data_IF_733928354906
#
_entry.id   IF_733928354906
#
_cell.length_a   1.000
_cell.length_b   1.000
_cell.length_c   1.000
_cell.angle_alpha   90.00
_cell.angle_beta   90.00
_cell.angle_gamma   90.00
#
_symmetry.space_group_name_H-M   'P 1'
#
loop_
_entity.id
_entity.type
_entity.pdbx_description
1 polymer ?
#
# COMPACT_ATOMS: atom_id res chain seq x y z
N UNK A 1 12.27 -17.62 -14.67
CA UNK A 1 11.66 -17.80 -13.65
C UNK A 1 10.46 -16.60 -13.29
N UNK A 2 9.45 -16.34 -12.92
CA UNK A 2 8.58 -15.10 -12.47
C UNK A 2 9.00 -14.38 -11.85
N UNK A 3 9.48 -13.43 -12.06
CA UNK A 3 9.85 -12.19 -10.81
C UNK A 3 8.81 -12.08 -9.65
N UNK A 4 9.11 -12.48 -8.63
CA UNK A 4 8.18 -11.94 -7.59
C UNK A 4 7.89 -10.40 -7.27
N UNK A 5 6.37 -10.05 -6.48
CA UNK A 5 5.82 -9.15 -7.07
C UNK A 5 6.41 -8.23 -4.93
N UNK A 6 7.14 -6.80 -5.73
CA UNK A 6 7.57 -6.01 -4.56
C UNK A 6 6.83 -5.18 -4.16
N UNK A 7 6.84 -5.58 -2.39
CA UNK A 7 5.18 -4.88 -1.97
C UNK A 7 6.27 -4.33 -1.00
N UNK A 8 5.37 -2.61 -0.72
CA UNK A 8 6.06 -2.03 0.14
C UNK A 8 5.25 -1.71 1.23
N UNK A 9 5.55 -1.75 2.33
CA UNK A 9 4.43 -1.24 3.52
C UNK A 9 4.74 -0.26 3.88
N UNK A 10 3.99 0.75 4.40
CA UNK A 10 3.74 1.95 5.07
C UNK A 10 2.58 2.33 5.91
N UNK A 11 2.59 1.73 6.93
CA UNK A 11 2.08 1.86 8.23
C UNK A 11 3.05 2.18 9.04
N UNK A 12 2.20 3.13 9.94
CA UNK A 12 3.12 3.48 11.52
C UNK A 12 2.87 2.68 12.71
N UNK A 13 1.52 1.63 12.67
CA UNK A 13 1.25 0.82 13.88
C UNK A 13 2.00 -0.67 13.64
N UNK A 14 3.23 -0.72 14.19
CA UNK A 14 4.13 -1.79 14.10
C UNK A 14 3.28 -3.18 13.75
N UNK A 15 2.60 -2.92 14.81
CA UNK A 15 2.39 -4.83 14.90
C UNK A 15 1.19 -4.92 13.59
N UNK A 16 0.25 -3.96 13.20
CA UNK A 16 -0.33 -4.15 12.07
C UNK A 16 0.44 -4.14 10.87
N UNK A 17 1.93 -3.58 10.69
CA UNK A 17 2.61 -3.87 9.44
C UNK A 17 3.40 -5.27 9.37
N UNK A 18 3.24 -5.68 10.84
CA UNK A 18 4.04 -7.21 11.29
C UNK A 18 3.10 -8.28 10.80
N UNK A 19 1.54 -7.92 11.06
CA UNK A 19 0.58 -8.42 10.48
C UNK A 19 0.81 -8.71 9.22
N UNK A 20 0.72 -7.71 8.22
CA UNK A 20 0.68 -7.53 6.96
C UNK A 20 1.99 -8.14 6.14
N UNK A 21 3.04 -8.70 7.02
CA UNK A 21 4.16 -9.13 6.04
C UNK A 21 4.07 -10.59 6.55
N UNK A 22 2.98 -10.79 7.36
CA UNK A 22 3.26 -12.63 7.54
C UNK A 22 1.85 -12.79 6.93
N UNK A 23 0.74 -11.78 6.44
CA UNK A 23 0.36 -12.81 5.23
C UNK A 23 0.52 -12.88 3.97
N UNK A 24 1.47 -11.26 3.40
CA UNK A 24 2.19 -11.27 2.39
C UNK A 24 3.25 -12.73 2.35
N UNK A 25 4.01 -13.22 3.52
CA UNK A 25 4.65 -14.40 3.52
C UNK A 25 3.97 -15.96 3.20
N UNK A 26 2.31 -15.68 3.30
CA UNK A 26 1.99 -16.76 2.91
C UNK A 26 1.96 -16.87 1.29
N UNK A 27 2.13 -16.23 0.51
CA UNK A 27 2.31 -16.24 -0.99
C UNK A 27 3.81 -15.92 -1.56
N UNK A 28 4.22 -17.19 -2.51
CA UNK A 28 5.35 -16.97 -3.03
C UNK A 28 5.22 -16.08 -4.08
N UNK A 29 4.60 -15.33 -4.56
CA UNK A 29 4.87 -14.46 -5.24
C UNK A 29 4.91 -13.45 -4.82
N UNK A 30 5.01 -13.00 -3.70
CA UNK A 30 4.91 -11.94 -2.97
C UNK A 30 6.36 -11.48 -2.48
N UNK A 31 6.98 -10.26 -2.38
CA UNK A 31 7.97 -10.07 -1.58
C UNK A 31 8.02 -8.77 -0.67
N UNK A 32 8.51 -8.34 0.90
CA UNK A 32 8.18 -7.22 1.09
C UNK A 32 9.59 -6.73 0.95
N UNK A 33 9.76 -5.82 0.27
CA UNK A 33 10.50 -4.77 -0.31
C UNK A 33 11.12 -3.92 0.64
N UNK A 34 10.60 -3.38 1.89
CA UNK A 34 10.47 -2.48 2.48
C UNK A 34 9.54 -1.94 3.65
N UNK A 35 9.54 -1.58 4.35
CA UNK A 35 8.55 -0.80 5.41
C UNK A 35 8.81 0.54 5.87
N UNK A 36 7.60 1.59 5.58
CA UNK A 36 7.80 3.03 5.82
C UNK A 36 6.69 3.20 7.08
N UNK A 37 7.28 4.05 8.15
CA UNK A 37 6.49 4.35 9.32
C UNK A 37 5.70 5.63 9.30
N UNK A 38 5.99 6.14 8.31
CA UNK A 38 5.00 7.81 7.89
C UNK A 38 5.00 7.75 6.48
N UNK A 39 4.41 9.07 6.03
CA UNK A 39 3.97 9.09 4.89
C UNK A 39 5.28 9.89 4.03
N UNK A 40 6.39 10.30 4.16
CA UNK A 40 7.28 11.36 4.20
C UNK A 40 8.40 9.74 3.23
N UNK A 41 8.65 9.05 4.92
CA UNK A 41 9.87 7.64 4.43
C UNK A 41 9.15 6.83 3.23
N UNK A 42 7.45 6.79 3.16
CA UNK A 42 6.65 5.63 2.18
C UNK A 42 7.31 6.61 0.80
N UNK A 43 6.96 7.77 0.47
CA UNK A 43 7.65 8.70 -0.82
C UNK A 43 8.47 8.23 -0.85
N UNK A 44 9.92 8.71 -0.08
CA UNK A 44 11.33 8.18 -0.32
C UNK A 44 11.22 6.90 -0.87
N UNK A 45 10.96 6.04 0.27
CA UNK A 45 11.24 4.64 -0.23
C UNK A 45 10.84 4.14 -1.61
N UNK A 46 9.74 4.52 -2.01
CA UNK A 46 9.09 4.39 -3.38
C UNK A 46 9.79 4.85 -4.28
N UNK A 47 10.38 5.96 -4.21
CA UNK A 47 11.29 6.83 -5.15
C UNK A 47 12.90 5.38 -5.18
N UNK A 48 13.30 4.98 -4.03
CA UNK A 48 14.60 4.75 -3.96
C UNK A 48 14.52 2.95 -4.51
N UNK A 49 13.37 2.41 -3.97
CA UNK A 49 13.04 0.90 -3.97
C UNK A 49 12.03 0.41 -5.34
N UNK A 50 11.27 1.36 -5.83
CA UNK A 50 10.40 1.10 -6.98
C UNK A 50 9.75 0.00 -7.17
N UNK A 51 8.53 -0.08 -5.41
CA UNK A 51 7.90 -0.88 -5.74
C UNK A 51 7.10 -1.47 -6.60
N UNK A 52 6.60 -2.67 -6.49
CA UNK A 52 5.38 -3.17 -7.84
C UNK A 52 4.16 -2.22 -7.21
N UNK A 53 3.92 -2.36 -5.59
CA UNK A 53 3.34 -2.04 -5.24
C UNK A 53 3.04 -1.58 -4.12
N UNK A 54 2.64 -0.38 -3.45
CA UNK A 54 2.64 0.19 -1.86
C UNK A 54 1.30 0.23 -1.45
N UNK A 55 1.79 -1.02 -0.09
CA UNK A 55 0.58 -0.69 0.81
C UNK A 55 0.33 0.72 1.77
N UNK A 56 -0.77 1.22 1.26
CA UNK A 56 -0.96 2.64 1.96
C UNK A 56 -1.63 2.81 3.35
N UNK A 57 -1.37 2.50 4.54
CA UNK A 57 -2.47 3.24 5.53
C UNK A 57 -2.67 4.68 4.89
N UNK A 58 -4.35 5.00 5.67
CA UNK A 58 -4.69 6.50 5.36
C UNK A 58 -3.77 7.13 6.30
N UNK A 59 -3.75 6.85 7.66
CA UNK A 59 -3.67 7.83 8.87
C UNK A 59 -2.43 7.19 9.69
N UNK A 60 -1.47 8.53 8.57
CA UNK A 60 -0.35 8.52 9.35
C UNK A 60 0.56 9.38 9.84
N UNK A 61 1.28 9.45 10.79
CA UNK A 61 1.61 11.28 11.36
C UNK A 61 2.94 11.46 10.63
N UNK A 62 3.49 12.84 10.46
CA UNK A 62 3.99 13.47 9.59
C UNK A 62 3.24 13.78 8.06
N UNK A 63 3.30 12.86 7.66
CA UNK A 63 2.32 13.05 6.25
C UNK A 63 1.43 11.89 6.34
N UNK A 64 0.27 12.33 5.94
CA UNK A 64 -0.97 10.99 5.63
C UNK A 64 -1.07 10.27 4.57
N UNK A 65 -1.26 9.30 4.42
CA UNK A 65 -1.22 8.16 3.22
C UNK A 65 -2.51 9.22 2.47
N UNK A 66 -3.15 9.83 2.00
CA UNK A 66 -3.72 10.60 0.92
C UNK A 66 -2.46 11.69 0.19
N UNK A 67 -1.60 12.03 1.33
CA UNK A 67 -0.69 13.16 0.87
C UNK A 67 0.12 12.16 0.08
N UNK A 68 0.75 11.13 0.64
CA UNK A 68 1.62 10.58 0.08
C UNK A 68 1.85 9.87 -1.19
N UNK A 69 0.32 9.31 -0.74
CA UNK A 69 -0.18 8.91 -2.35
C UNK A 69 0.00 10.24 -3.64
N UNK A 70 -0.62 11.09 -3.23
CA UNK A 70 -0.31 11.86 -4.45
C UNK A 70 0.79 12.71 -4.48
N UNK A 71 2.00 12.18 -3.34
CA UNK A 71 3.39 12.75 -4.38
C UNK A 71 3.95 11.63 -5.03
N UNK A 72 3.66 10.23 -4.52
CA UNK A 72 4.27 9.23 -5.37
C UNK A 72 3.55 9.23 -6.73
N UNK A 73 2.33 9.41 -7.24
CA UNK A 73 1.50 9.47 -8.07
C UNK A 73 2.23 11.06 -9.23
N UNK A 74 2.50 11.74 -7.89
CA UNK A 74 3.05 12.57 -9.14
C UNK A 74 4.58 12.76 -9.76
N UNK A 75 5.42 12.13 -9.31
CA UNK A 75 6.66 11.62 -9.22
C UNK A 75 6.39 10.33 -10.15
N UNK A 76 5.86 9.57 -9.68
CA UNK A 76 5.72 8.04 -10.72
C UNK A 76 4.41 7.96 -11.32
N UNK A 77 4.08 8.35 -12.14
CA UNK A 77 2.42 8.54 -12.77
C UNK A 77 1.78 6.58 -12.89
N UNK A 78 2.90 5.66 -12.92
CA UNK A 78 2.53 4.45 -13.07
C UNK A 78 2.54 3.72 -11.33
N UNK A 79 2.97 4.64 -10.56
CA UNK A 79 3.47 3.81 -9.10
C UNK A 79 1.88 3.36 -8.56
N UNK A 80 1.99 2.20 -8.31
CA UNK A 80 0.26 1.36 -8.15
C UNK A 80 0.42 1.51 -6.05
N UNK A 81 -0.37 2.29 -6.37
CA UNK A 81 -0.69 2.39 -4.43
C UNK A 81 -2.27 1.74 -4.15
N UNK A 82 -2.36 0.63 -3.01
CA UNK A 82 -3.36 0.13 -2.67
C UNK A 82 -3.67 0.73 -0.87
N UNK A 83 -4.52 1.55 -1.07
CA UNK A 83 -4.58 2.18 0.10
C UNK A 83 -5.13 0.59 1.07
N UNK A 84 -5.21 1.20 2.81
CA UNK A 84 -5.50 0.52 3.58
C UNK A 84 -6.38 1.56 4.63
N UNK A 85 -7.94 1.27 4.66
CA UNK A 85 -8.69 2.00 5.25
C UNK A 85 -9.36 1.55 6.68
N UNK A 86 -9.78 2.13 7.21
CA UNK A 86 -10.47 1.83 9.12
C UNK A 86 -12.07 1.71 8.39
N UNK A 87 -12.81 1.79 7.22
CA UNK A 87 -13.95 1.95 6.63
C UNK A 87 -14.05 1.71 5.08
N UNK A 88 -15.10 1.07 4.61
CA UNK A 88 -15.23 1.55 3.13
C UNK A 88 -16.49 2.77 3.22
N UNK A 89 -16.22 3.87 3.81
CA UNK A 89 -17.34 4.74 4.06
C UNK A 89 -16.81 5.23 2.31
N UNK A 90 -18.01 5.86 1.60
CA UNK A 90 -17.71 6.45 0.01
C UNK A 90 -16.65 7.43 0.51
N UNK A 91 -17.08 8.38 1.52
CA UNK A 91 -15.96 9.75 1.59
C UNK A 91 -14.66 9.01 1.68
N UNK A 92 -13.75 8.09 2.53
CA UNK A 92 -13.34 7.54 2.39
C UNK A 92 -12.19 6.60 1.29
N UNK A 93 -13.42 6.01 0.45
CA UNK A 93 -13.37 5.45 -1.15
C UNK A 93 -12.65 6.98 -2.13
N UNK A 94 -13.82 7.51 -2.18
CA UNK A 94 -13.34 8.69 -2.58
C UNK A 94 -11.97 9.40 -2.61
N UNK A 95 -11.78 9.37 -1.69
CA UNK A 95 -10.57 10.30 -1.27
C UNK A 95 -9.00 9.84 -1.82
N UNK A 96 -9.53 8.21 -1.32
CA UNK A 96 -8.18 7.35 -1.88
C UNK A 96 -8.57 7.67 -3.34
N UNK A 97 -8.99 7.18 -4.28
CA UNK A 97 -9.47 7.33 -5.43
C UNK A 97 -8.95 8.86 -6.05
N UNK A 98 -9.28 9.79 -5.19
CA UNK A 98 -8.74 11.02 -5.87
C UNK A 98 -7.29 11.61 -6.14
N UNK A 99 -6.85 10.46 -4.64
CA UNK A 99 -5.59 10.56 -4.59
C UNK A 99 -4.72 10.25 -5.36
N UNK A 100 -4.91 9.07 -6.19
CA UNK A 100 -4.56 8.80 -7.13
C UNK A 100 -4.25 6.97 -6.83
N UNK A 101 -4.84 6.63 -5.81
CA UNK A 101 -4.87 4.80 -5.57
C UNK A 101 -5.25 4.24 -6.19
N UNK A 102 -4.53 2.85 -6.54
CA UNK A 102 -5.27 1.89 -7.63
C UNK A 102 -6.19 0.87 -6.75
N UNK A 103 -6.67 0.91 -5.75
CA UNK A 103 -7.75 0.58 -5.13
C UNK A 103 -7.58 0.29 -3.40
N UNK A 104 -8.61 0.31 -3.24
CA UNK A 104 -8.25 0.10 -1.20
C UNK A 104 -8.94 -1.37 -0.44
N UNK A 105 -8.44 -1.39 0.56
CA UNK A 105 -8.94 -2.96 1.37
C UNK A 105 -8.88 -2.28 2.52
N UNK A 106 -10.19 -2.65 2.93
CA UNK A 106 -10.67 -1.91 4.53
C UNK A 106 -9.73 -3.14 5.63
N UNK A 107 -9.42 -2.67 6.82
CA UNK A 107 -8.57 -3.42 8.09
C UNK A 107 -9.53 -4.77 8.35
N UNK A 108 -10.24 -4.62 8.24
CA UNK A 108 -11.60 -5.58 8.66
C UNK A 108 -11.23 -6.95 7.62
N UNK A 109 -11.10 -6.64 6.29
CA UNK A 109 -11.25 -7.48 5.58
C UNK A 109 -9.60 -7.81 4.71
N UNK A 110 -8.59 -7.76 5.52
CA UNK A 110 -7.38 -7.47 4.93
C UNK A 110 -6.54 -9.32 5.20
N UNK A 111 -7.24 -10.20 5.70
CA UNK A 111 -6.86 -11.55 5.73
C UNK A 111 -7.74 -12.43 4.08
N UNK A 112 -9.02 -11.86 4.14
CA UNK A 112 -9.63 -12.23 3.04
C UNK A 112 -9.45 -11.82 1.56
N UNK A 113 -8.99 -10.92 1.74
CA UNK A 113 -8.69 -10.08 0.08
C UNK A 113 -7.51 -9.21 0.12
N UNK A 114 -6.67 -9.35 1.19
CA UNK A 114 -5.40 -8.15 0.91
C UNK A 114 -4.36 -8.99 -0.64
N UNK A 115 -4.28 -10.39 -0.51
CA UNK A 115 -3.51 -10.44 -1.60
C UNK A 115 -4.61 -10.57 -3.11
N UNK A 116 -5.70 -11.10 -3.17
CA UNK A 116 -6.31 -10.97 -4.67
C UNK A 116 -5.99 -9.70 -4.96
N UNK A 117 -6.17 -8.68 -3.90
CA UNK A 117 -6.49 -7.21 -4.30
C UNK A 117 -4.87 -6.34 -4.72
N UNK A 118 -3.99 -6.92 -3.99
CA UNK A 118 -2.50 -6.70 -4.73
C UNK A 118 -2.77 -7.49 -6.05
N UNK A 119 -2.91 -8.52 -6.60
CA UNK A 119 -2.44 -9.11 -7.73
C UNK A 119 -3.58 -8.41 -8.69
N UNK A 120 -4.66 -7.98 -8.21
CA UNK A 120 -5.38 -7.51 -9.13
C UNK A 120 -4.66 -6.09 -9.71
N UNK A 121 -4.39 -5.01 -8.45
CA UNK A 121 -4.13 -4.20 -9.28
C UNK A 121 -2.65 -3.24 -9.45
N UNK A 122 -1.85 -5.08 -9.40
CA UNK A 122 -0.42 -5.13 -10.42
C UNK A 122 -0.78 -5.58 -11.75
N UNK A 123 -2.31 -6.17 -12.62
CA UNK A 123 -2.26 -6.81 -13.33
C UNK A 123 -1.80 -8.05 -13.22
N UNK A 124 -2.24 -9.35 -12.55
CA UNK A 124 -0.99 -10.41 -12.28
C UNK A 124 -2.49 -11.27 -11.69
#
# INVERSE_FOLDING_TARGET
>A
MPQKIRVLIADDHRLFAQALEAILATDDRLLVAGQASDGAEAVQLTLSLDPDVVLMDIAMPVMDGLQATRQIRKQRPKACVLMLTGSNSKTDVDRAREAGAAGYVTKDRIAAELIDAILEVVGR
#
